data_IF_493647081219
#
_entry.id   IF_493647081219
#
_cell.length_a   1.000
_cell.length_b   1.000
_cell.length_c   1.000
_cell.angle_alpha   90.00
_cell.angle_beta   90.00
_cell.angle_gamma   90.00
#
_symmetry.space_group_name_H-M   'P 1'
#
loop_
_entity.id
_entity.type
_entity.pdbx_description
1 polymer ?
#
# COMPACT_ATOMS: atom_id res chain seq x y z
N UNK A 1 -11.53 -14.87 -5.18
CA UNK A 1 -11.64 -14.67 -3.92
C UNK A 1 -12.52 -13.90 -3.73
N UNK A 2 -13.54 -13.76 -2.41
CA UNK A 2 -14.97 -13.14 -2.13
C UNK A 2 -14.33 -12.23 -1.39
N UNK A 3 -14.18 -10.40 -2.17
CA UNK A 3 -13.74 -9.30 -1.56
C UNK A 3 -14.66 -9.27 -0.59
N UNK A 4 -14.41 -9.25 1.05
CA UNK A 4 -15.37 -9.06 2.24
C UNK A 4 -14.77 -7.80 1.87
N UNK A 5 -16.25 -6.83 1.81
CA UNK A 5 -17.09 -5.82 1.78
C UNK A 5 -16.53 -5.43 3.20
N UNK A 6 -16.25 -5.90 4.17
CA UNK A 6 -16.08 -5.76 6.08
C UNK A 6 -14.81 -4.58 5.51
N UNK A 7 -15.45 -3.69 5.89
CA UNK A 7 -13.74 -2.54 5.89
C UNK A 7 -13.03 -2.99 7.19
N UNK A 8 -11.37 -2.31 6.82
CA UNK A 8 -10.35 -2.89 7.51
C UNK A 8 -10.34 -3.36 9.05
N UNK A 9 -10.89 -1.98 9.85
CA UNK A 9 -11.16 -1.18 10.95
C UNK A 9 -12.02 -2.52 11.37
N UNK A 10 -12.99 -2.81 11.03
CA UNK A 10 -13.74 -4.03 11.38
C UNK A 10 -13.29 -5.43 11.22
N UNK A 11 -11.63 -5.62 10.75
CA UNK A 11 -11.30 -6.88 10.85
C UNK A 11 -10.99 -7.09 12.00
N UNK A 12 -10.95 -8.31 12.25
CA UNK A 12 -9.31 -8.87 13.32
C UNK A 12 -8.31 -8.97 12.58
N UNK A 13 -7.11 -8.67 13.04
CA UNK A 13 -5.62 -8.77 13.24
C UNK A 13 -5.18 -10.24 12.36
N UNK A 14 -5.07 -10.93 11.37
CA UNK A 14 -4.51 -12.17 10.96
C UNK A 14 -3.20 -12.49 11.75
N UNK A 15 -3.48 -13.41 12.59
CA UNK A 15 -3.44 -14.37 13.35
C UNK A 15 -2.02 -14.92 12.96
N UNK A 16 -0.39 -15.10 13.06
CA UNK A 16 0.81 -15.16 12.06
C UNK A 16 1.06 -14.38 11.15
N UNK A 17 0.58 -13.62 10.75
CA UNK A 17 0.92 -12.53 10.07
C UNK A 17 2.61 -11.47 10.35
N UNK A 18 3.15 -11.40 9.98
CA UNK A 18 4.43 -10.33 10.31
C UNK A 18 4.08 -9.12 9.91
N UNK A 19 4.72 -8.12 10.12
CA UNK A 19 4.40 -6.82 9.65
C UNK A 19 5.51 -6.60 8.50
N UNK A 20 4.69 -6.15 7.36
CA UNK A 20 5.41 -5.61 6.68
C UNK A 20 5.73 -3.83 6.38
N UNK A 21 6.90 -3.56 6.54
CA UNK A 21 6.43 -2.25 6.60
C UNK A 21 6.91 -1.75 5.34
N UNK A 22 6.43 0.07 4.82
CA UNK A 22 6.43 0.41 3.74
C UNK A 22 7.73 1.21 3.45
N UNK A 23 8.18 1.17 1.87
CA UNK A 23 9.70 1.79 1.67
C UNK A 23 9.54 2.89 1.84
N UNK A 24 10.91 3.44 2.13
CA UNK A 24 10.78 4.94 2.10
C UNK A 24 10.29 5.96 1.03
N UNK A 25 10.32 5.08 -0.31
CA UNK A 25 9.63 5.83 -1.49
C UNK A 25 8.15 5.28 -1.38
N UNK A 26 7.34 4.21 -0.99
CA UNK A 26 5.85 4.17 -0.67
C UNK A 26 5.12 5.32 0.62
N UNK A 27 6.32 5.40 1.39
CA UNK A 27 6.04 6.31 2.35
C UNK A 27 5.96 7.83 1.95
N UNK A 28 6.80 8.26 1.17
CA UNK A 28 6.75 9.26 0.63
C UNK A 28 5.33 9.65 -0.83
N UNK A 29 4.98 8.37 -1.50
CA UNK A 29 3.99 8.43 -2.08
C UNK A 29 2.68 8.84 -1.04
N UNK A 30 2.65 8.42 -0.28
CA UNK A 30 0.91 8.08 0.60
C UNK A 30 1.11 9.41 1.28
N UNK A 31 2.48 10.18 1.93
CA UNK A 31 2.72 11.71 2.32
C UNK A 31 2.32 12.78 0.91
N UNK A 32 2.30 12.47 -0.36
CA UNK A 32 2.29 13.21 -0.88
C UNK A 32 0.42 13.33 -1.08
N UNK A 33 0.43 12.42 -1.52
CA UNK A 33 -1.30 11.69 -1.70
C UNK A 33 -2.24 12.78 -0.87
N UNK A 34 -2.04 11.86 0.46
CA UNK A 34 -2.17 12.65 1.67
C UNK A 34 -2.34 14.29 1.76
N UNK A 35 -1.64 15.04 1.30
CA UNK A 35 -1.44 16.16 1.39
C UNK A 35 -2.04 16.95 0.06
N UNK A 36 -2.28 15.90 -1.02
CA UNK A 36 -3.05 16.51 -2.30
C UNK A 36 -4.66 16.64 -1.81
N UNK A 37 -5.11 15.63 -0.89
CA UNK A 37 -6.70 15.62 -0.45
C UNK A 37 -7.14 16.25 0.93
N UNK A 38 -5.77 16.96 1.20
CA UNK A 38 -6.09 17.69 2.52
C UNK A 38 -6.22 16.94 3.59
N UNK A 39 -5.53 15.64 3.94
CA UNK A 39 -5.67 14.48 4.52
C UNK A 39 -4.60 14.43 5.40
N UNK A 40 -4.33 14.79 7.08
CA UNK A 40 -3.55 14.47 8.28
C UNK A 40 -2.92 13.22 7.59
N UNK A 41 -1.43 13.15 7.74
CA UNK A 41 -0.71 12.44 7.35
C UNK A 41 0.08 11.89 9.18
N UNK A 42 0.33 10.58 10.01
CA UNK A 42 0.25 9.47 9.04
C UNK A 42 -1.18 9.03 9.43
N UNK A 43 -1.84 8.26 7.68
CA UNK A 43 -3.19 7.93 8.02
C UNK A 43 -3.45 6.44 7.26
N UNK A 44 -4.46 5.60 7.51
CA UNK A 44 -4.34 4.18 6.68
C UNK A 44 -4.85 4.03 5.52
N UNK A 45 -5.39 5.27 5.36
CA UNK A 45 -5.86 4.83 3.60
C UNK A 45 -4.85 5.31 2.87
N UNK A 46 -3.96 6.07 3.19
CA UNK A 46 -2.93 6.37 1.97
C UNK A 46 -1.80 5.58 2.20
N UNK A 47 -1.27 5.07 3.50
CA UNK A 47 -0.82 3.90 3.57
C UNK A 47 -0.96 2.08 3.18
N UNK A 48 -2.45 1.98 3.08
CA UNK A 48 -2.95 1.15 2.43
C UNK A 48 -2.70 0.97 1.04
N UNK A 49 -2.96 2.19 0.03
CA UNK A 49 -2.60 2.35 -0.87
C UNK A 49 -1.08 2.73 -1.47
N UNK A 50 -0.42 2.80 -0.67
CA UNK A 50 1.36 2.78 -1.00
C UNK A 50 1.92 1.47 -0.68
N UNK A 51 1.07 0.91 0.43
CA UNK A 51 1.40 -0.56 0.23
C UNK A 51 1.07 -1.74 -1.16
N UNK A 52 0.35 -0.94 -1.62
CA UNK A 52 -0.09 -1.72 -3.40
C UNK A 52 0.99 -1.75 -4.12
N UNK A 53 1.80 -0.26 -4.20
CA UNK A 53 3.11 0.30 -5.07
C UNK A 53 4.12 -0.79 -4.97
N UNK A 54 4.66 -0.91 -6.22
CA UNK A 54 6.17 -1.93 -6.34
C UNK A 54 6.87 -1.50 -5.17
N UNK A 55 7.44 -2.05 -4.26
CA UNK A 55 9.21 -1.69 -3.10
C UNK A 55 9.90 -1.76 -4.77
N UNK A 56 10.25 -0.24 -4.52
CA UNK A 56 11.33 -0.09 -5.95
C UNK A 56 12.66 -0.95 -5.97
N UNK A 57 12.55 -2.06 -4.96
CA UNK A 57 13.73 -2.77 -5.14
C UNK A 57 13.08 -4.41 -5.87
N UNK A 58 11.60 -4.32 -6.37
CA UNK A 58 10.16 -5.70 -6.75
C UNK A 58 10.58 -5.23 -8.00
N UNK A 59 11.03 -4.33 -9.27
CA UNK A 59 10.33 -3.63 -10.56
C UNK A 59 11.06 -3.96 -11.44
N UNK A 60 12.36 -4.96 -11.35
CA UNK A 60 13.08 -5.61 -12.41
C UNK A 60 12.83 -6.55 -12.51
N UNK A 61 11.59 -7.00 -13.48
CA UNK A 61 11.02 -8.05 -14.77
C UNK A 61 9.80 -8.01 -15.09
N UNK A 62 9.66 -7.70 -15.92
CA UNK A 62 8.68 -8.17 -17.36
C UNK A 62 7.64 -7.03 -17.64
N UNK A 63 9.22 -6.36 -18.81
CA UNK A 63 8.15 -5.92 -19.95
C UNK A 63 9.43 -6.04 -21.02
N UNK A 64 8.99 -7.30 -21.84
CA UNK A 64 9.68 -7.52 -23.39
C UNK A 64 9.10 -8.35 -23.69
N UNK A 65 8.09 -8.59 -24.58
CA UNK A 65 7.78 -9.43 -25.72
C UNK A 65 6.68 -9.36 -25.80
N UNK A 66 5.99 -8.55 -27.15
CA UNK A 66 5.27 -8.37 -28.16
C UNK A 66 5.89 -7.79 -29.18
N UNK A 67 6.72 -8.61 -30.41
CA UNK A 67 6.97 -8.15 -31.52
C UNK A 67 5.69 -8.49 -32.35
#
# INVERSE_FOLDING_TARGET
>A
MPSSNTPPWKKPNPRGQRSQPLSPSQKAAARQRADENGRPYPNLIDNMWAARLPHAASSSRSDSDAE
#
